data_IF_138883368282
#
_entry.id   IF_138883368282
#
_cell.length_a   1.000
_cell.length_b   1.000
_cell.length_c   1.000
_cell.angle_alpha   90.00
_cell.angle_beta   90.00
_cell.angle_gamma   90.00
#
_symmetry.space_group_name_H-M   'P 1'
#
loop_
_entity.id
_entity.type
_entity.pdbx_description
1 polymer ?
#
# COMPACT_ATOMS: atom_id res chain seq x y z
N UNK A 1 -8.77 19.03 -25.34
CA UNK A 1 -7.16 19.38 -25.58
C UNK A 1 -6.25 17.57 -25.33
N UNK A 2 -5.93 16.68 -26.27
CA UNK A 2 -6.02 15.44 -25.75
C UNK A 2 -4.92 15.17 -25.24
N UNK A 3 -3.88 15.03 -24.09
CA UNK A 3 -3.06 14.85 -23.52
C UNK A 3 -2.37 13.67 -24.12
N UNK A 4 -0.94 13.57 -24.79
CA UNK A 4 -0.04 12.80 -25.45
C UNK A 4 -0.02 11.54 -23.93
N UNK A 5 -0.22 10.39 -24.34
CA UNK A 5 0.52 9.61 -22.99
C UNK A 5 1.98 9.96 -22.84
N UNK A 6 2.41 9.78 -21.55
CA UNK A 6 3.60 10.22 -21.57
C UNK A 6 4.69 8.86 -21.91
N UNK A 7 5.22 8.57 -23.09
CA UNK A 7 5.83 7.38 -23.71
C UNK A 7 7.33 8.08 -22.69
N UNK A 8 7.37 6.99 -21.83
CA UNK A 8 8.62 6.55 -21.40
C UNK A 8 9.85 5.93 -22.02
N UNK A 9 11.14 6.53 -22.34
CA UNK A 9 11.91 5.75 -23.76
C UNK A 9 11.88 4.30 -23.15
N UNK A 10 12.15 3.48 -24.35
CA UNK A 10 12.15 1.56 -24.02
C UNK A 10 13.81 1.97 -23.73
N UNK A 11 14.53 2.67 -23.34
CA UNK A 11 15.77 2.67 -22.77
C UNK A 11 15.55 1.18 -21.47
N UNK A 12 15.97 0.29 -21.25
CA UNK A 12 15.69 -0.70 -20.45
C UNK A 12 16.99 0.34 -19.34
N UNK A 13 16.64 0.73 -18.45
CA UNK A 13 17.12 1.51 -17.01
C UNK A 13 17.06 0.00 -16.02
N UNK A 14 18.15 -1.02 -16.41
CA UNK A 14 17.80 -1.91 -15.09
C UNK A 14 17.68 -2.08 -13.98
N UNK A 15 16.62 -2.10 -13.02
CA UNK A 15 16.45 -1.99 -11.68
C UNK A 15 17.74 -2.10 -10.55
N UNK A 16 17.68 -1.56 -10.18
CA UNK A 16 18.88 -0.62 -8.96
C UNK A 16 18.93 -2.42 -8.53
N UNK A 17 19.56 -2.91 -8.01
CA UNK A 17 20.00 -3.80 -6.85
C UNK A 17 20.95 -3.31 -5.90
N UNK A 18 20.51 -3.97 -4.69
CA UNK A 18 20.80 -3.58 -3.40
C UNK A 18 21.10 -4.40 -2.26
N UNK A 19 22.35 -4.95 -2.10
CA UNK A 19 22.82 -5.88 -0.91
C UNK A 19 21.59 -5.89 0.35
N UNK A 20 21.14 -7.18 0.30
CA UNK A 20 19.93 -7.35 1.00
C UNK A 20 20.74 -8.37 2.63
N UNK A 21 21.07 -8.33 3.48
CA UNK A 21 21.76 -9.02 4.63
C UNK A 21 20.77 -9.96 5.21
N UNK A 22 21.12 -11.35 5.22
CA UNK A 22 20.20 -12.00 5.91
C UNK A 22 20.66 -11.96 7.65
N UNK A 23 20.95 -11.14 7.97
CA UNK A 23 20.71 -10.90 9.48
C UNK A 23 20.09 -9.93 9.80
N UNK A 24 18.71 -10.30 10.77
CA UNK A 24 17.85 -9.61 11.23
C UNK A 24 18.44 -8.27 12.12
N UNK A 25 18.59 -6.85 12.20
CA UNK A 25 18.69 -5.90 13.16
C UNK A 25 17.34 -5.94 14.11
N UNK A 26 17.82 -5.70 15.35
CA UNK A 26 17.11 -6.08 16.54
C UNK A 26 16.72 -4.52 16.64
N UNK A 27 15.40 -4.11 16.91
CA UNK A 27 15.14 -2.83 17.21
C UNK A 27 15.37 -2.26 18.82
N UNK A 28 15.11 -3.31 19.19
CA UNK A 28 15.64 -3.11 20.65
C UNK A 28 17.05 -3.51 20.99
N UNK A 29 17.77 -4.62 21.49
CA UNK A 29 18.43 -5.09 21.92
C UNK A 29 19.86 -5.27 20.97
N UNK A 30 20.90 -4.94 20.50
CA UNK A 30 21.70 -5.08 19.20
C UNK A 30 21.85 -6.94 20.00
N UNK A 31 22.12 -7.27 18.03
CA UNK A 31 22.64 -8.76 18.18
C UNK A 31 23.76 -8.74 17.64
N UNK A 32 24.59 -9.84 17.43
CA UNK A 32 25.75 -10.16 16.53
C UNK A 32 25.36 -10.03 15.14
N UNK A 33 26.19 -9.11 14.50
CA UNK A 33 25.89 -9.36 13.13
C UNK A 33 26.42 -10.18 12.39
N UNK A 34 26.17 -10.89 11.72
CA UNK A 34 26.44 -12.26 10.48
C UNK A 34 26.94 -10.73 9.28
N UNK A 35 28.36 -11.16 8.37
CA UNK A 35 28.28 -10.03 7.50
C UNK A 35 27.51 -11.01 5.88
N UNK A 36 26.71 -12.21 6.21
CA UNK A 36 26.25 -12.53 5.49
C UNK A 36 25.07 -11.69 4.38
N UNK A 37 25.45 -11.74 3.42
CA UNK A 37 24.53 -11.22 1.97
C UNK A 37 23.52 -12.39 1.78
N UNK A 38 22.09 -11.83 2.15
CA UNK A 38 21.36 -13.26 1.34
C UNK A 38 21.37 -13.52 0.06
N UNK A 39 20.92 -11.79 -0.74
CA UNK A 39 21.30 -11.45 -1.80
C UNK A 39 20.81 -10.36 -2.47
N UNK A 40 20.85 -9.97 -3.27
CA UNK A 40 20.63 -7.93 -3.57
C UNK A 40 19.05 -8.19 -4.25
N UNK A 41 18.48 -7.14 -3.78
CA UNK A 41 16.76 -6.66 -3.99
C UNK A 41 16.75 -5.06 -4.48
N UNK A 42 16.00 -5.35 -5.72
CA UNK A 42 15.39 -4.54 -6.11
C UNK A 42 13.87 -4.15 -5.99
N UNK A 43 13.99 -3.08 -4.96
CA UNK A 43 12.25 -2.41 -4.45
C UNK A 43 11.67 -2.61 -5.27
N UNK A 44 11.41 -1.94 -6.71
CA UNK A 44 10.38 -2.25 -7.48
C UNK A 44 10.22 -3.30 -8.10
N UNK A 45 11.25 -4.59 -8.38
CA UNK A 45 10.63 -5.73 -8.61
C UNK A 45 9.84 -6.35 -7.19
N UNK A 46 10.81 -5.78 -6.21
CA UNK A 46 9.99 -6.55 -4.58
C UNK A 46 8.51 -6.13 -4.46
N UNK A 47 8.24 -5.13 -4.54
CA UNK A 47 6.63 -4.37 -4.36
C UNK A 47 6.12 -4.22 -4.97
N UNK A 48 6.35 -4.68 -6.07
CA UNK A 48 5.61 -4.53 -7.71
C UNK A 48 5.47 -5.29 -8.55
N UNK A 49 4.49 -6.75 -8.16
CA UNK A 49 4.16 -7.90 -8.42
C UNK A 49 3.50 -7.46 -10.19
N UNK A 50 2.51 -6.55 -10.25
CA UNK A 50 2.02 -6.31 -11.61
C UNK A 50 1.58 -4.98 -11.75
N UNK A 51 3.16 -4.91 -12.67
CA UNK A 51 3.55 -3.19 -13.45
C UNK A 51 2.62 -2.49 -13.71
N UNK A 52 1.77 -3.05 -14.38
CA UNK A 52 0.49 -3.06 -15.38
C UNK A 52 -0.58 -2.04 -14.88
N UNK A 53 -0.44 -2.77 -13.62
CA UNK A 53 -1.94 -2.70 -12.69
C UNK A 53 -1.61 -1.63 -11.29
N UNK A 54 -0.42 -1.70 -11.02
CA UNK A 54 0.26 -0.90 -9.61
C UNK A 54 -0.13 0.71 -10.10
N UNK A 55 -0.40 1.40 -9.30
CA UNK A 55 0.24 2.96 -8.97
C UNK A 55 0.15 2.93 -7.65
N UNK A 56 0.96 4.48 -7.50
CA UNK A 56 0.53 5.10 -5.98
C UNK A 56 -0.10 6.29 -5.50
N UNK A 57 -0.15 6.34 -4.11
CA UNK A 57 -1.16 7.16 -3.76
C UNK A 57 -0.39 7.78 -2.63
N UNK A 58 -0.69 9.31 -1.62
CA UNK A 58 -0.21 9.45 -0.94
C UNK A 58 -1.33 9.67 0.08
N UNK A 59 -1.01 8.84 1.31
CA UNK A 59 -2.12 8.78 1.81
C UNK A 59 -2.22 10.51 2.94
N UNK A 60 -3.73 10.32 3.36
CA UNK A 60 -3.84 11.54 4.20
C UNK A 60 -4.76 11.44 5.25
N UNK A 61 -4.62 11.95 6.57
CA UNK A 61 -4.89 11.62 7.79
C UNK A 61 -4.37 10.66 8.15
N UNK A 62 -4.86 10.49 9.43
CA UNK A 62 -4.59 9.87 11.10
C UNK A 62 -5.27 8.39 10.66
N UNK A 63 -6.30 8.00 10.21
CA UNK A 63 -7.62 7.18 10.14
C UNK A 63 -6.81 5.85 10.24
N UNK A 64 -5.81 5.55 9.47
CA UNK A 64 -5.28 3.81 9.19
C UNK A 64 -3.95 3.94 10.07
N UNK A 65 -3.67 4.79 11.37
CA UNK A 65 -2.24 4.31 11.93
C UNK A 65 -2.10 3.39 12.93
N UNK A 66 -3.07 2.88 13.25
CA UNK A 66 -3.38 1.51 13.68
C UNK A 66 -1.94 0.53 12.77
N UNK A 67 -2.75 0.31 11.43
CA UNK A 67 -2.29 -0.50 10.49
C UNK A 67 -0.76 0.10 10.02
N UNK A 68 -0.16 1.07 10.64
CA UNK A 68 1.06 1.81 10.21
C UNK A 68 0.99 2.68 9.28
N UNK A 69 0.04 2.79 8.66
CA UNK A 69 -0.33 4.31 7.26
C UNK A 69 -0.32 5.48 7.84
N UNK A 70 0.72 6.43 7.91
CA UNK A 70 0.82 7.82 8.39
C UNK A 70 0.56 8.87 7.15
N UNK A 71 0.04 9.82 7.77
CA UNK A 71 -0.29 10.74 6.99
C UNK A 71 0.94 11.46 6.18
N UNK A 72 0.71 11.50 4.92
CA UNK A 72 2.09 11.31 3.92
C UNK A 72 3.08 10.61 3.50
N UNK A 73 2.37 9.35 3.80
CA UNK A 73 2.91 7.74 3.73
C UNK A 73 2.91 7.55 2.20
N UNK A 74 3.47 6.49 1.15
CA UNK A 74 3.43 6.53 0.07
C UNK A 74 2.50 5.14 -0.40
N UNK A 75 1.72 4.73 -0.93
CA UNK A 75 0.98 3.35 -0.83
C UNK A 75 1.17 2.77 -2.16
N UNK A 76 1.15 1.82 -2.30
CA UNK A 76 1.74 0.99 -3.25
C UNK A 76 0.81 0.27 -3.91
N UNK A 77 -0.44 0.28 -4.76
CA UNK A 77 -1.72 -0.63 -4.65
C UNK A 77 -2.00 -0.82 -6.28
N UNK A 78 -2.24 -1.91 -5.46
CA UNK A 78 -2.88 -2.96 -6.89
C UNK A 78 -3.91 -3.33 -7.45
N UNK A 79 -4.49 -3.10 -8.19
CA UNK A 79 -5.63 -3.07 -9.13
C UNK A 79 -6.34 -4.60 -10.10
N UNK A 80 -5.37 -5.07 -9.74
CA UNK A 80 -5.66 -6.61 -10.16
C UNK A 80 -5.66 -7.69 -9.01
N UNK A 81 -5.83 -7.00 -7.54
CA UNK A 81 -6.21 -7.84 -6.88
C UNK A 81 -7.67 -7.80 -6.44
N UNK A 82 -8.45 -8.98 -6.40
CA UNK A 82 -9.61 -8.93 -6.02
C UNK A 82 -9.39 -8.88 -4.66
N UNK A 83 -10.16 -7.83 -3.63
CA UNK A 83 -9.86 -7.58 -2.27
C UNK A 83 -10.63 -8.35 -1.74
N UNK A 84 -10.54 -9.05 -0.65
CA UNK A 84 -10.92 -10.03 0.01
C UNK A 84 -10.61 -9.58 1.66
N UNK A 85 -11.51 -9.77 2.83
CA UNK A 85 -11.79 -9.29 3.89
C UNK A 85 -10.62 -9.73 4.81
N UNK A 86 -9.95 -8.17 5.25
CA UNK A 86 -8.81 -7.85 6.24
C UNK A 86 -7.89 -7.13 5.47
N UNK A 87 -8.26 -7.26 3.93
CA UNK A 87 -7.55 -6.29 3.05
C UNK A 87 -7.26 -4.66 3.16
N UNK A 88 -6.46 -4.08 3.27
CA UNK A 88 -6.51 -2.43 2.87
C UNK A 88 -6.59 -1.80 1.74
N UNK A 89 -7.82 -1.03 0.79
CA UNK A 89 -8.03 -0.99 0.05
C UNK A 89 -8.13 0.37 0.10
N UNK A 90 -7.92 1.27 -1.22
CA UNK A 90 -8.52 2.41 -1.77
C UNK A 90 -10.10 2.15 -2.66
N UNK A 91 -10.76 2.78 -1.51
CA UNK A 91 -12.74 2.95 -1.98
C UNK A 91 -12.97 4.00 -2.45
N UNK A 92 -13.70 3.89 -2.93
CA UNK A 92 -15.05 5.54 -3.44
C UNK A 92 -15.96 5.22 -1.92
N UNK A 93 -16.20 6.14 -1.30
CA UNK A 93 -16.74 6.79 -0.66
C UNK A 93 -17.94 7.96 -0.47
N UNK A 94 -18.95 7.90 -0.92
CA UNK A 94 -19.50 9.37 -1.58
C UNK A 94 -18.74 10.65 -2.37
N UNK A 95 -18.08 9.42 -3.38
CA UNK A 95 -17.51 10.54 -4.30
C UNK A 95 -16.05 10.89 -4.00
N UNK A 96 -15.18 10.34 -2.77
CA UNK A 96 -13.59 10.37 -2.18
C UNK A 96 -13.44 9.28 -2.38
N UNK A 97 -12.08 9.21 -2.16
CA UNK A 97 -11.55 8.18 -2.57
C UNK A 97 -10.93 8.25 -0.59
N UNK A 98 -10.55 6.94 -0.25
CA UNK A 98 -10.49 6.83 0.71
C UNK A 98 -9.63 5.57 1.45
N UNK A 99 -8.55 5.39 1.98
CA UNK A 99 -8.03 4.12 2.42
C UNK A 99 -8.27 3.41 3.55
N UNK A 100 -8.88 2.01 3.68
CA UNK A 100 -9.51 1.52 5.28
C UNK A 100 -9.23 0.01 4.85
N UNK A 101 -9.99 -0.47 6.15
CA UNK A 101 -9.61 -2.21 5.93
C UNK A 101 -10.82 -2.76 5.37
N UNK A 102 -10.85 -3.42 4.58
CA UNK A 102 -12.18 -3.89 4.35
C UNK A 102 -12.47 -5.47 4.64
N UNK A 103 -13.99 -5.04 5.59
CA UNK A 103 -13.93 -6.40 6.34
C UNK A 103 -15.40 -7.05 6.18
N UNK A 104 -15.93 -7.93 6.41
CA UNK A 104 -16.79 -8.96 5.43
C UNK A 104 -17.27 -9.62 7.23
N UNK A 105 -18.44 -8.91 7.48
CA UNK A 105 -19.06 -9.76 8.59
C UNK A 105 -20.47 -10.35 8.02
N UNK A 106 -20.82 -11.94 7.71
CA UNK A 106 -21.12 -12.37 7.41
C UNK A 106 -21.65 -11.89 5.99
N UNK A 107 -22.95 -11.63 5.50
CA UNK A 107 -23.15 -11.04 4.04
C UNK A 107 -22.91 -9.60 3.93
N UNK A 108 -22.35 -8.75 5.18
CA UNK A 108 -22.42 -7.51 5.02
C UNK A 108 -20.90 -6.85 4.95
N UNK A 109 -20.63 -6.12 4.15
CA UNK A 109 -19.47 -5.31 3.81
C UNK A 109 -19.20 -4.30 4.11
N UNK A 110 -18.23 -3.44 5.43
CA UNK A 110 -18.27 -2.43 5.75
C UNK A 110 -16.56 -2.27 5.52
N UNK A 111 -16.14 -0.75 5.97
CA UNK A 111 -14.62 -0.27 5.81
C UNK A 111 -14.43 -0.26 7.17
N UNK A 112 -13.60 -0.55 7.57
CA UNK A 112 -13.14 -0.53 9.22
C UNK A 112 -11.81 0.53 8.99
N UNK A 113 -11.68 1.95 9.60
CA UNK A 113 -10.50 2.79 9.85
C UNK A 113 -9.83 1.67 11.01
N UNK A 114 -8.58 1.94 11.15
CA UNK A 114 -7.50 1.44 11.95
C UNK A 114 -7.23 2.71 13.00
N UNK A 115 -8.13 3.29 13.98
CA UNK A 115 -8.06 4.10 14.17
C UNK A 115 -9.35 4.46 15.10
N UNK A 116 -9.58 3.87 16.04
CA UNK A 116 -11.05 4.13 17.50
C UNK A 116 -11.58 5.00 17.47
N UNK A 117 -10.55 6.47 16.84
CA UNK A 117 -11.51 7.89 17.15
C UNK A 117 -12.43 8.02 15.56
N UNK A 118 -12.43 7.17 14.93
CA UNK A 118 -12.73 6.73 13.23
C UNK A 118 -13.97 5.66 13.36
N UNK A 119 -15.29 6.04 12.33
CA UNK A 119 -16.29 5.25 12.51
C UNK A 119 -16.09 4.15 11.60
N UNK A 120 -16.28 3.08 11.61
CA UNK A 120 -16.99 2.13 10.32
C UNK A 120 -17.32 2.85 9.62
N UNK A 121 -17.40 2.41 7.84
CA UNK A 121 -18.75 2.84 7.10
C UNK A 121 -19.40 1.31 6.72
N UNK A 122 -20.56 1.85 6.77
CA UNK A 122 -21.29 0.85 6.67
C UNK A 122 -22.17 0.95 4.88
N UNK A 123 -22.08 -0.01 4.45
CA UNK A 123 -22.77 0.25 3.28
C UNK A 123 -24.53 -0.31 3.38
N UNK A 124 -25.17 0.42 2.86
CA UNK A 124 -26.68 0.08 3.09
C UNK A 124 -27.08 -0.74 1.72
N UNK A 125 -28.63 -1.29 1.92
CA UNK A 125 -28.74 -1.83 0.50
C UNK A 125 -28.86 -0.80 -0.22
N UNK A 126 -28.92 -1.27 -1.74
CA UNK A 126 -28.77 -0.10 -2.63
C UNK A 126 -27.31 0.54 -2.68
N UNK A 127 -26.28 0.45 -1.86
CA UNK A 127 -25.47 1.02 -1.99
C UNK A 127 -24.01 0.28 -2.22
N UNK A 128 -23.42 0.62 -3.41
CA UNK A 128 -22.31 -0.01 -3.72
C UNK A 128 -21.24 0.55 -3.11
N UNK A 129 -20.42 -0.77 -3.28
CA UNK A 129 -18.83 -0.42 -2.77
C UNK A 129 -17.81 -0.71 -3.66
N UNK A 130 -17.46 0.58 -3.89
CA UNK A 130 -16.05 0.77 -5.55
C UNK A 130 -14.78 0.94 -4.32
N UNK A 131 -14.48 -0.22 -5.48
CA UNK A 131 -12.81 -0.80 -4.85
C UNK A 131 -11.59 0.16 -6.33
N UNK A 132 -10.76 0.73 -5.37
CA UNK A 132 -10.10 1.05 -6.52
C UNK A 132 -8.51 0.13 -6.61
N UNK A 133 -8.45 -0.59 -5.69
CA UNK A 133 -7.45 -1.44 -5.86
C UNK A 133 -7.36 -1.70 -4.42
N UNK A 134 -6.14 -3.10 -3.93
CA UNK A 134 -5.67 -3.01 -3.00
C UNK A 134 -3.97 -2.43 -2.65
N UNK A 135 -3.58 -1.99 -0.90
CA UNK A 135 -2.89 -1.63 -0.97
C UNK A 135 -1.98 -2.59 -0.61
N UNK A 136 -1.13 -2.56 -0.98
CA UNK A 136 0.24 -4.15 -0.86
C UNK A 136 1.15 -3.64 0.14
N UNK A 137 1.53 -2.07 0.16
CA UNK A 137 2.70 -1.76 0.67
C UNK A 137 2.51 -0.15 0.85
N UNK A 138 2.87 0.03 2.24
CA UNK A 138 3.28 1.42 2.53
C UNK A 138 4.81 1.79 2.58
N UNK A 139 5.21 2.86 1.56
CA UNK A 139 7.11 3.42 2.32
C UNK A 139 6.77 4.90 2.75
N UNK A 140 8.02 4.78 3.74
CA UNK A 140 7.58 5.93 4.76
C UNK A 140 9.41 6.38 4.74
N UNK A 141 9.58 7.37 4.80
CA UNK A 141 10.61 8.03 4.61
C UNK A 141 11.30 9.16 5.75
N UNK A 142 11.83 8.85 6.50
CA UNK A 142 12.20 9.57 7.83
C UNK A 142 13.13 10.71 7.80
N UNK A 143 13.55 11.07 6.46
CA UNK A 143 14.32 11.89 6.68
C UNK A 143 14.38 12.49 5.09
N UNK A 144 14.39 14.11 4.66
CA UNK A 144 13.74 14.40 3.83
C UNK A 144 15.06 14.12 2.90
N UNK A 145 14.46 13.82 1.40
CA UNK A 145 14.99 13.43 0.46
C UNK A 145 15.32 14.86 -0.97
#
# INVERSE_FOLDING_TARGET
>A
MQQRPIQFPALGIAPIHMPLFSHKVAAGFPSPADDYIEGRLSLDEHLIQHKDSTFFVRAKGNSMIGAGIFDGDLLVVDKSLNPVSGDIVIAVVDGDLTVKRLMKRGHEIFLKPENHRFKEIEFKDGQELQVWGVVTSTVKQFVRG
#
